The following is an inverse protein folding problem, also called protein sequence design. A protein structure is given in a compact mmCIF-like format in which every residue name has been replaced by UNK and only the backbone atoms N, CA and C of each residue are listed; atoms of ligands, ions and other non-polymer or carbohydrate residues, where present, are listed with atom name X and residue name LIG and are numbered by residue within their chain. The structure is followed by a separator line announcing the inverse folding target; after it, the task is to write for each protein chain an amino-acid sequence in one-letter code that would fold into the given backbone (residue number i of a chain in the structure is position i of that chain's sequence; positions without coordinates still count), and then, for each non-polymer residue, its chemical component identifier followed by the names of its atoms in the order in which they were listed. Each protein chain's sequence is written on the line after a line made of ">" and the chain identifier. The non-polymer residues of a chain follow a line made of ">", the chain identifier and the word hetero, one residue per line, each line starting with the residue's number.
data_IF_466739482463
#
_entry.id   IF_466739482463
#
_cell.length_a   1.000
_cell.length_b   1.000
_cell.length_c   1.000
_cell.angle_alpha   90.00
_cell.angle_beta   90.00
_cell.angle_gamma   90.00
#
_symmetry.space_group_name_H-M   'P 1'
#
loop_
_entity.id
_entity.type
_entity.pdbx_description
1 polymer ?
#
# COMPACT_ATOMS: atom_id res chain seq x y z
N UNK A 1 20.89 26.30 -8.44
CA UNK A 1 21.31 25.15 -8.09
C UNK A 1 20.26 24.48 -8.05
N UNK A 2 18.92 23.26 -8.19
CA UNK A 2 18.40 23.12 -7.17
C UNK A 2 18.44 21.34 -7.15
N UNK A 3 19.04 21.07 -6.06
CA UNK A 3 18.88 20.16 -5.30
C UNK A 3 18.51 20.33 -3.92
N UNK A 4 17.54 19.90 -3.51
CA UNK A 4 16.71 20.09 -2.19
C UNK A 4 17.80 18.97 -1.48
N UNK A 5 18.96 18.73 -1.20
CA UNK A 5 20.03 17.60 -0.91
C UNK A 5 21.34 18.58 -0.98
N UNK A 6 21.74 18.75 0.41
CA UNK A 6 22.92 19.52 0.93
C UNK A 6 23.95 19.04 1.09
N UNK A 7 24.54 17.93 1.72
CA UNK A 7 25.00 16.94 2.14
C UNK A 7 24.90 15.28 2.67
N UNK A 8 25.46 14.23 2.11
CA UNK A 8 25.08 13.27 2.49
C UNK A 8 26.60 12.49 2.81
N UNK A 9 26.97 12.17 4.01
CA UNK A 9 27.94 10.95 4.48
C UNK A 9 27.46 10.02 5.09
N UNK A 10 28.41 8.34 4.83
CA UNK A 10 28.11 7.17 5.49
C UNK A 10 29.21 6.85 5.38
N UNK A 11 28.48 5.89 6.91
CA UNK A 11 29.81 5.14 7.15
C UNK A 11 29.52 3.20 7.69
N UNK A 12 30.06 2.51 7.01
CA UNK A 12 29.43 0.92 7.70
C UNK A 12 30.83 0.20 9.10
N UNK A 13 29.62 -0.17 9.95
CA UNK A 13 30.03 -0.64 10.93
C UNK A 13 29.85 -1.79 11.85
N UNK A 14 30.92 -2.74 11.64
CA UNK A 14 30.26 -4.04 12.13
C UNK A 14 29.00 -4.33 13.18
N UNK A 15 28.33 -4.40 12.79
CA UNK A 15 26.90 -5.37 13.81
C UNK A 15 27.19 -6.46 14.57
N UNK A 16 26.43 -6.32 15.72
CA UNK A 16 26.60 -8.30 16.42
C UNK A 16 24.95 -7.63 16.33
N UNK A 17 24.27 -8.88 15.86
CA UNK A 17 22.75 -8.97 15.97
C UNK A 17 22.57 -10.22 16.58
N UNK A 18 21.90 -10.21 17.86
CA UNK A 18 22.02 -11.28 18.97
C UNK A 18 23.44 -12.04 19.26
N UNK A 19 23.44 -13.39 18.80
CA UNK A 19 24.99 -14.38 18.91
C UNK A 19 25.48 -14.24 17.23
N UNK A 20 24.90 -13.25 16.41
CA UNK A 20 25.80 -13.46 14.94
C UNK A 20 26.50 -12.09 15.10
N UNK A 21 27.76 -12.38 14.93
CA UNK A 21 28.74 -11.21 14.10
C UNK A 21 29.20 -10.56 12.57
N UNK A 22 28.76 -11.23 11.78
CA UNK A 22 28.65 -11.16 10.57
C UNK A 22 27.72 -9.75 10.03
N UNK A 23 27.38 -9.48 10.56
CA UNK A 23 25.99 -8.21 9.49
C UNK A 23 27.03 -6.94 9.84
N UNK A 24 27.13 -6.20 8.45
CA UNK A 24 27.12 -4.60 8.31
C UNK A 24 26.09 -3.88 9.20
N UNK A 25 26.31 -2.58 9.64
CA UNK A 25 25.48 -1.82 9.94
C UNK A 25 25.86 -0.66 9.15
N UNK A 26 25.08 -0.14 8.09
CA UNK A 26 25.29 1.12 7.60
C UNK A 26 24.37 2.23 8.11
N UNK A 27 25.36 3.31 8.59
CA UNK A 27 24.90 4.55 9.14
C UNK A 27 25.17 5.76 7.91
N UNK A 28 23.85 6.37 7.63
CA UNK A 28 23.86 7.67 6.58
C UNK A 28 23.74 8.69 7.41
N UNK A 29 24.47 9.58 7.48
CA UNK A 29 23.78 10.86 7.56
C UNK A 29 23.53 11.94 6.38
N UNK A 30 22.38 12.67 6.10
CA UNK A 30 21.71 12.95 5.10
C UNK A 30 21.18 14.42 5.25
N UNK A 31 21.54 15.69 5.09
CA UNK A 31 21.29 17.13 5.43
C UNK A 31 20.42 17.54 4.09
N UNK A 32 18.86 18.12 4.31
CA UNK A 32 18.52 18.69 3.38
C UNK A 32 18.12 19.83 3.82
N UNK A 33 17.54 21.04 2.51
CA UNK A 33 17.27 21.91 2.81
C UNK A 33 15.85 22.41 3.24
N UNK A 34 15.13 21.04 3.57
CA UNK A 34 13.75 21.43 4.52
C UNK A 34 12.42 21.08 3.22
N UNK A 35 13.16 21.41 1.79
CA UNK A 35 12.17 20.80 0.60
C UNK A 35 11.68 19.64 0.57
N UNK A 36 12.62 18.49 1.01
CA UNK A 36 12.15 17.34 1.38
C UNK A 36 12.47 16.75 2.39
N UNK A 37 11.94 15.80 3.50
CA UNK A 37 12.49 14.98 4.44
C UNK A 37 13.95 14.17 3.84
N UNK A 38 14.75 14.04 4.48
CA UNK A 38 15.80 13.15 4.02
C UNK A 38 15.44 11.84 4.03
N UNK A 39 14.49 11.14 4.71
CA UNK A 39 13.97 9.84 5.03
C UNK A 39 13.09 9.85 3.47
N UNK A 40 12.23 10.71 3.13
CA UNK A 40 11.63 10.35 1.59
C UNK A 40 12.63 10.90 0.20
N UNK A 41 13.79 11.48 0.72
CA UNK A 41 14.83 11.82 0.13
C UNK A 41 15.52 10.45 -0.61
N UNK A 42 15.81 9.47 0.45
CA UNK A 42 16.37 8.24 0.55
C UNK A 42 15.58 7.42 -0.36
N UNK A 43 14.12 6.85 0.19
CA UNK A 43 13.08 6.13 -0.50
C UNK A 43 12.82 6.72 -1.97
N UNK A 44 12.93 7.70 -2.41
CA UNK A 44 13.35 8.10 -3.74
C UNK A 44 14.98 7.63 -4.46
N UNK A 45 15.74 8.11 -3.96
CA UNK A 45 16.92 7.36 -4.28
C UNK A 45 17.01 5.99 -4.48
N UNK A 46 16.15 5.02 -3.31
CA UNK A 46 16.06 3.37 -3.30
C UNK A 46 15.16 3.19 -4.78
N UNK A 47 14.04 4.15 -5.01
CA UNK A 47 13.38 3.92 -5.62
C UNK A 47 13.93 3.95 -7.43
N UNK A 48 14.88 5.03 -7.37
CA UNK A 48 15.98 4.94 -8.91
C UNK A 48 16.66 4.28 -9.36
N UNK A 49 17.08 4.08 -7.94
CA UNK A 49 18.42 2.48 -8.07
C UNK A 49 17.86 1.00 -8.43
N UNK A 50 16.08 1.33 -7.72
CA UNK A 50 15.88 -0.06 -8.30
C UNK A 50 15.41 -0.09 -9.76
N UNK A 51 14.38 0.95 -10.57
CA UNK A 51 14.47 1.33 -11.68
C UNK A 51 15.96 0.95 -12.56
N UNK A 52 17.11 1.38 -12.24
CA UNK A 52 18.24 1.43 -13.03
C UNK A 52 18.70 0.04 -12.93
N UNK A 53 18.42 -0.82 -11.56
CA UNK A 53 18.85 -2.79 -11.57
C UNK A 53 18.41 -3.18 -12.64
N UNK A 54 16.84 -2.80 -13.00
CA UNK A 54 15.82 -3.72 -13.18
C UNK A 54 16.65 -4.34 -14.83
N UNK A 55 17.21 -3.17 -16.01
CA UNK A 55 17.63 -3.59 -16.91
C UNK A 55 18.75 -4.90 -16.79
N UNK A 56 18.97 -4.81 -15.36
CA UNK A 56 20.27 -6.38 -15.16
C UNK A 56 19.64 -7.70 -15.02
N UNK A 57 18.07 -7.41 -14.83
CA UNK A 57 17.73 -8.63 -14.37
C UNK A 57 17.12 -9.32 -16.09
N UNK A 58 17.83 -10.26 -16.44
CA UNK A 58 17.41 -10.80 -17.28
C UNK A 58 16.49 -11.78 -17.62
N UNK A 59 15.41 -12.06 -16.80
CA UNK A 59 14.33 -12.70 -16.56
C UNK A 59 13.30 -12.45 -16.24
N UNK A 60 11.89 -12.02 -16.81
CA UNK A 60 11.28 -11.43 -16.44
C UNK A 60 10.48 -12.51 -15.09
N UNK A 61 10.95 -11.74 -14.43
CA UNK A 61 10.11 -11.47 -12.74
C UNK A 61 9.02 -11.49 -12.73
N UNK A 62 7.95 -12.49 -12.36
CA UNK A 62 6.63 -12.35 -12.35
C UNK A 62 6.20 -11.22 -11.89
N UNK A 63 5.99 -10.32 -12.71
CA UNK A 63 5.63 -9.12 -12.07
C UNK A 63 4.03 -9.14 -11.01
N UNK A 64 4.47 -9.59 -9.75
CA UNK A 64 3.01 -9.46 -9.18
C UNK A 64 1.89 -8.68 -9.65
N UNK A 65 0.95 -9.26 -10.30
CA UNK A 65 -0.49 -8.82 -10.47
C UNK A 65 -0.50 -7.96 -9.25
N UNK A 66 -0.39 -6.24 -9.13
CA UNK A 66 -0.93 -5.82 -8.09
C UNK A 66 -2.80 -6.27 -8.85
N UNK A 67 -3.36 -6.83 -7.67
CA UNK A 67 -5.00 -7.25 -7.97
C UNK A 67 -5.14 -5.71 -6.72
N UNK A 68 -5.56 -4.84 -8.22
CA UNK A 68 -6.21 -3.77 -8.03
C UNK A 68 -7.07 -4.45 -7.18
N UNK A 69 -7.19 -4.42 -5.73
CA UNK A 69 -8.63 -4.56 -5.04
C UNK A 69 -8.88 -3.14 -5.28
N UNK A 70 -9.93 -3.41 -6.22
CA UNK A 70 -11.36 -2.77 -6.60
C UNK A 70 -11.87 -2.82 -5.56
N UNK A 71 -11.71 -1.72 -4.78
CA UNK A 71 -12.50 -1.88 -3.64
C UNK A 71 -14.50 -2.13 -4.58
N UNK A 72 -14.94 -3.43 -4.61
CA UNK A 72 -16.09 -4.09 -4.87
C UNK A 72 -16.87 -3.09 -4.01
N UNK A 73 -17.52 -1.61 -4.28
CA UNK A 73 -18.31 -1.62 -3.59
C UNK A 73 -19.84 -2.28 -3.40
N UNK A 74 -20.31 -2.43 -2.79
CA UNK A 74 -21.26 -3.65 -2.73
C UNK A 74 -21.97 -3.36 -3.35
N UNK A 75 -22.28 -4.31 -4.83
CA UNK A 75 -23.05 -4.01 -5.80
C UNK A 75 -24.69 -3.46 -5.14
N UNK A 76 -24.99 -2.22 -5.36
CA UNK A 76 -26.32 -1.27 -4.33
C UNK A 76 -27.38 -2.30 -4.97
N UNK A 77 -27.72 -2.79 -4.19
CA UNK A 77 -29.09 -3.62 -3.89
C UNK A 77 -29.95 -3.11 -4.48
N UNK A 78 -31.05 -2.70 -6.06
CA UNK A 78 -31.93 -2.25 -5.85
C UNK A 78 -32.96 -3.11 -5.61
N UNK A 79 -33.31 -3.66 -4.76
CA UNK A 79 -34.32 -4.36 -3.82
C UNK A 79 -34.79 -3.48 -2.24
N UNK A 80 -33.35 -2.55 -1.86
CA UNK A 80 -33.20 -1.60 -0.75
C UNK A 80 -34.23 -0.63 -1.06
N UNK A 81 -34.37 -0.25 -2.38
CA UNK A 81 -35.38 1.15 -2.84
C UNK A 81 -37.14 0.37 -3.30
N UNK A 82 -37.13 -0.72 -3.14
CA UNK A 82 -38.74 -1.61 -3.08
C UNK A 82 -39.29 -1.78 -1.95
N UNK A 83 -40.27 -1.65 -2.00
CA UNK A 83 -41.53 -1.73 -0.74
C UNK A 83 -41.81 -3.23 -0.95
N UNK A 84 -41.55 -3.55 0.87
CA UNK A 84 -42.13 -4.81 0.65
C UNK A 84 -42.74 -6.23 0.08
N UNK A 85 -44.36 -5.15 -0.39
CA UNK A 85 -45.02 -6.28 -1.26
C UNK A 85 -44.61 -6.13 -2.49
N UNK A 86 -43.85 -5.26 -3.24
CA UNK A 86 -43.19 -5.82 -4.46
C UNK A 86 -41.97 -6.89 -4.35
N UNK A 87 -41.26 -7.16 -3.57
CA UNK A 87 -40.61 -8.28 -3.20
C UNK A 87 -41.23 -9.73 -3.15
N UNK A 88 -41.71 -10.39 -4.03
CA UNK A 88 -41.87 -11.94 -3.88
C UNK A 88 -42.27 -12.94 -2.91
N UNK A 89 -42.56 -12.33 -1.88
CA UNK A 89 -42.70 -12.84 -0.78
C UNK A 89 -44.01 -13.85 -0.63
N UNK A 90 -44.02 -15.09 0.54
CA UNK A 90 -44.84 -16.01 0.66
C UNK A 90 -45.64 -14.86 1.36
N UNK A 91 -46.91 -15.35 1.45
CA UNK A 91 -48.39 -15.37 2.09
C UNK A 91 -48.00 -14.62 3.59
N UNK A 92 -47.30 -15.84 4.43
CA UNK A 92 -46.81 -15.68 5.59
C UNK A 92 -45.84 -14.98 5.92
N UNK A 93 -44.75 -14.80 5.13
CA UNK A 93 -43.64 -13.48 5.32
C UNK A 93 -44.13 -12.23 4.94
N UNK A 94 -44.97 -12.00 4.10
CA UNK A 94 -45.49 -10.65 4.17
C UNK A 94 -46.34 -10.17 5.12
N UNK A 95 -47.22 -11.16 5.65
CA UNK A 95 -48.52 -10.61 6.47
C UNK A 95 -47.46 -10.38 8.03
N UNK A 96 -46.48 -11.22 8.64
CA UNK A 96 -45.72 -11.07 9.49
C UNK A 96 -44.73 -9.76 9.67
N UNK A 97 -44.16 -9.10 8.59
CA UNK A 97 -43.62 -8.26 7.97
C UNK A 97 -44.33 -7.12 8.45
N UNK A 98 -45.94 -7.01 7.85
CA UNK A 98 -46.82 -5.54 7.83
C UNK A 98 -47.13 -5.73 8.96
N UNK A 99 -47.18 -6.79 9.66
CA UNK A 99 -47.71 -6.45 11.53
C UNK A 99 -46.89 -6.43 12.05
N UNK A 100 -45.39 -6.26 12.18
CA UNK A 100 -44.48 -5.43 12.88
C UNK A 100 -44.18 -4.08 12.49
N UNK A 101 -45.11 -3.65 11.29
CA UNK A 101 -44.59 -2.11 11.06
C UNK A 101 -43.89 -1.72 10.48
N UNK A 102 -42.98 -2.65 9.64
CA UNK A 102 -41.55 -2.29 9.10
C UNK A 102 -41.94 -2.61 7.40
#
# INVERSE_FOLDING_TARGET
>A
VFSPVRRVAYRVENARVGQRTDYDKLVMDVETDGTISPEDAVALAARILQDQLQMFINFEEPRAIQETVEAAEPAFNRNLLRKVDELELSVRSANCLKNDNI
#
